data_IF_157988159335
#
_entry.id   IF_157988159335
#
_cell.length_a   1.000
_cell.length_b   1.000
_cell.length_c   1.000
_cell.angle_alpha   90.00
_cell.angle_beta   90.00
_cell.angle_gamma   90.00
#
_symmetry.space_group_name_H-M   'P 1'
#
loop_
_entity.id
_entity.type
_entity.pdbx_description
1 polymer ?
#
# COMPACT_ATOMS: atom_id res chain seq x y z
N UNK A 1 -6.19 -7.93 19.40
CA UNK A 1 -6.36 -7.84 17.81
C UNK A 1 -5.33 -7.08 17.12
N UNK A 2 -5.03 -7.38 15.68
CA UNK A 2 -4.40 -7.22 14.87
C UNK A 2 -4.45 -6.06 13.88
N UNK A 3 -3.78 -5.66 13.53
CA UNK A 3 -4.21 -4.38 12.49
C UNK A 3 -3.22 -4.36 11.73
N UNK A 4 -3.60 -4.65 10.07
CA UNK A 4 -2.74 -5.05 9.06
C UNK A 4 -3.28 -3.66 8.06
N UNK A 5 -1.95 -2.91 7.58
CA UNK A 5 -2.31 -1.66 6.74
C UNK A 5 -2.03 -2.21 5.34
N UNK A 6 -1.71 -3.43 5.05
CA UNK A 6 -0.95 -3.98 3.65
C UNK A 6 -1.72 -5.40 3.95
N UNK A 7 -1.50 -6.20 2.43
CA UNK A 7 -1.48 -6.92 2.25
C UNK A 7 -0.03 -8.06 2.61
N UNK A 8 1.23 -6.82 2.31
CA UNK A 8 2.21 -7.65 2.75
C UNK A 8 2.31 -7.46 4.31
N UNK A 9 1.90 -6.88 5.13
CA UNK A 9 1.95 -7.15 6.55
C UNK A 9 1.56 -8.69 6.92
N UNK A 10 0.36 -9.04 6.58
CA UNK A 10 -0.40 -9.98 6.60
C UNK A 10 0.79 -11.03 5.85
N UNK A 11 0.95 -11.57 4.85
CA UNK A 11 1.80 -12.22 4.62
C UNK A 11 3.06 -12.63 5.18
N UNK A 12 3.63 -10.85 5.57
CA UNK A 12 4.84 -11.28 6.74
C UNK A 12 4.57 -11.96 7.67
N UNK A 13 2.94 -11.84 8.56
CA UNK A 13 2.72 -12.21 9.79
C UNK A 13 2.51 -13.78 9.36
N UNK A 14 1.88 -14.20 8.60
CA UNK A 14 1.66 -15.67 8.24
C UNK A 14 2.81 -16.55 8.18
N UNK A 15 3.92 -16.13 7.84
CA UNK A 15 5.12 -16.83 7.98
C UNK A 15 5.47 -17.10 9.37
N UNK A 16 5.27 -16.17 10.63
CA UNK A 16 5.71 -16.07 12.09
C UNK A 16 5.00 -16.63 12.66
N UNK A 17 3.65 -16.98 12.34
CA UNK A 17 2.38 -17.92 13.57
C UNK A 17 1.69 -18.29 12.67
N UNK A 18 1.32 -19.40 13.28
CA UNK A 18 0.07 -20.33 12.66
C UNK A 18 -1.11 -20.20 13.41
N UNK A 19 -1.14 -18.98 14.23
CA UNK A 19 -2.33 -18.19 14.72
C UNK A 19 -2.92 -17.62 14.02
N UNK A 20 -4.66 -18.38 13.88
CA UNK A 20 -5.52 -17.44 13.18
C UNK A 20 -6.79 -16.81 13.62
N UNK A 21 -6.92 -17.33 15.07
CA UNK A 21 -8.12 -17.44 16.12
C UNK A 21 -8.25 -15.71 16.48
N UNK A 22 -7.16 -14.19 16.23
CA UNK A 22 -7.12 -13.80 16.63
C UNK A 22 -7.87 -12.64 15.53
N UNK A 23 -8.49 -11.66 16.37
CA UNK A 23 -9.29 -10.57 15.16
C UNK A 23 -8.44 -9.76 14.19
N UNK A 24 -8.87 -9.76 12.81
CA UNK A 24 -7.82 -9.25 11.98
C UNK A 24 -8.41 -8.08 11.54
N UNK A 25 -8.07 -6.82 12.18
CA UNK A 25 -8.56 -5.61 11.40
C UNK A 25 -7.65 -5.23 10.23
N UNK A 26 -8.48 -5.06 9.09
CA UNK A 26 -7.75 -4.63 7.73
C UNK A 26 -8.02 -3.16 6.95
N UNK A 27 -7.04 -2.25 6.79
CA UNK A 27 -6.75 -0.74 6.41
C UNK A 27 -7.77 -0.84 5.32
N UNK A 28 -8.02 -2.00 4.22
CA UNK A 28 -8.69 -1.45 3.16
C UNK A 28 -9.03 -3.43 2.31
N UNK A 29 -9.87 -3.47 1.29
CA UNK A 29 -10.46 -4.58 0.88
C UNK A 29 -9.39 -5.80 0.70
N UNK A 30 -8.65 -5.31 0.01
CA UNK A 30 -7.48 -6.11 -0.58
C UNK A 30 -6.62 -6.64 0.46
N UNK A 31 -6.12 -5.58 1.90
CA UNK A 31 -5.88 -6.52 2.72
C UNK A 31 -6.55 -7.35 3.56
N UNK A 32 -7.85 -7.17 3.56
CA UNK A 32 -8.96 -7.64 3.92
C UNK A 32 -8.89 -9.14 3.83
N UNK A 33 -9.14 -9.26 2.08
CA UNK A 33 -8.91 -10.49 1.50
C UNK A 33 -8.03 -11.45 1.62
N UNK A 34 -6.74 -10.55 1.64
CA UNK A 34 -5.37 -11.24 2.18
C UNK A 34 -5.51 -12.28 3.05
N UNK A 35 -6.03 -11.71 4.24
CA UNK A 35 -6.25 -12.02 5.98
C UNK A 35 -6.84 -13.24 5.67
N UNK A 36 -8.64 -13.37 4.93
CA UNK A 36 -9.73 -14.15 4.78
C UNK A 36 -9.02 -15.54 4.00
N UNK A 37 -8.14 -15.48 3.09
CA UNK A 37 -7.39 -15.92 2.06
C UNK A 37 -6.08 -16.86 3.33
N UNK A 38 -5.88 -16.36 4.18
CA UNK A 38 -4.74 -16.83 4.66
C UNK A 38 -4.93 -17.44 6.55
N UNK A 39 -6.73 -17.74 6.38
CA UNK A 39 -7.86 -18.61 7.58
C UNK A 39 -7.87 -17.47 8.37
N UNK A 40 -7.83 -16.27 8.47
CA UNK A 40 -8.42 -15.35 9.67
C UNK A 40 -9.59 -15.99 10.21
N UNK A 41 -10.19 -16.35 11.42
CA UNK A 41 -11.99 -16.32 11.58
C UNK A 41 -12.35 -15.66 11.37
N UNK A 42 -12.02 -14.11 11.99
CA UNK A 42 -12.57 -12.82 12.04
C UNK A 42 -11.65 -11.55 11.74
N UNK A 43 -12.39 -11.01 10.47
CA UNK A 43 -11.43 -10.19 9.35
C UNK A 43 -12.82 -8.73 9.40
N UNK A 44 -12.35 -8.08 9.72
CA UNK A 44 -13.10 -6.48 9.57
C UNK A 44 -11.80 -5.62 8.56
N UNK A 45 -12.73 -4.84 8.04
CA UNK A 45 -12.19 -3.95 6.81
C UNK A 45 -12.90 -3.05 7.32
N UNK A 46 -11.72 -1.74 7.26
CA UNK A 46 -12.19 0.19 7.49
C UNK A 46 -12.52 0.44 5.79
N UNK A 47 -11.87 0.05 5.05
CA UNK A 47 -12.58 0.26 3.34
C UNK A 47 -11.71 1.98 3.32
N UNK A 48 -10.66 1.68 3.88
CA UNK A 48 -10.19 3.39 3.84
C UNK A 48 -8.36 3.01 3.59
N UNK A 49 -8.17 4.30 4.43
CA UNK A 49 -6.50 4.38 4.80
C UNK A 49 -6.32 4.45 6.62
N UNK A 50 -5.48 4.56 7.23
CA UNK A 50 -4.85 4.35 8.06
C UNK A 50 -6.26 5.34 9.24
N UNK A 51 -6.30 5.93 9.03
CA UNK A 51 -7.12 6.95 9.57
C UNK A 51 -8.73 6.63 9.48
N UNK A 52 -8.65 5.88 8.53
CA UNK A 52 -10.65 5.45 8.53
C UNK A 52 -10.28 3.97 9.19
N UNK A 53 -8.96 3.26 9.46
CA UNK A 53 -8.98 2.10 10.48
C UNK A 53 -9.20 2.83 11.97
N UNK A 54 -8.50 3.64 11.95
CA UNK A 54 -8.26 4.31 13.46
C UNK A 54 -9.80 4.75 13.92
N UNK A 55 -10.77 5.13 12.86
CA UNK A 55 -11.97 5.24 13.59
C UNK A 55 -12.54 4.68 13.24
N UNK A 56 -12.88 3.17 12.96
CA UNK A 56 -13.42 2.11 12.51
C UNK A 56 -12.96 1.07 13.94
N UNK A 57 -11.76 1.19 14.39
CA UNK A 57 -11.88 0.13 15.73
C UNK A 57 -12.67 0.06 16.63
N UNK A 58 -12.64 1.58 17.29
CA UNK A 58 -13.91 1.52 18.04
C UNK A 58 -15.44 1.03 17.70
N UNK A 59 -16.15 0.39 16.77
CA UNK A 59 -16.75 -0.25 16.37
C UNK A 59 -16.68 -1.93 16.76
N UNK A 60 -15.18 -2.44 16.64
CA UNK A 60 -15.12 -3.61 16.73
C UNK A 60 -14.61 -4.12 17.80
N UNK A 61 -14.33 -3.14 18.69
CA UNK A 61 -13.09 -3.50 19.95
C UNK A 61 -13.36 -2.74 20.97
N UNK A 62 -13.15 -2.55 21.92
CA UNK A 62 -13.79 -1.82 23.09
C UNK A 62 -11.44 -1.39 23.78
N UNK A 63 -11.93 -0.78 24.18
CA UNK A 63 -9.88 -0.38 24.33
C UNK A 63 -9.54 -0.86 25.33
N UNK A 64 -10.57 -1.48 26.46
CA UNK A 64 -9.82 -2.44 27.66
C UNK A 64 -9.91 -3.93 26.86
N UNK A 65 -9.72 -4.48 25.84
CA UNK A 65 -10.19 -5.78 25.10
C UNK A 65 -8.70 -5.96 25.43
N UNK A 66 -7.86 -5.29 25.25
CA UNK A 66 -6.13 -5.83 25.68
C UNK A 66 -5.20 -5.24 24.47
N UNK A 67 -3.87 -5.41 24.14
CA UNK A 67 -2.89 -4.36 23.18
C UNK A 67 -3.60 -5.21 22.13
N UNK A 68 -3.42 -3.81 20.87
CA UNK A 68 -3.55 -3.93 19.42
C UNK A 68 -1.75 -4.56 18.84
N UNK A 69 -2.13 -5.26 18.13
CA UNK A 69 -0.50 -5.52 17.58
C UNK A 69 -0.66 -5.04 16.01
N UNK A 70 -0.07 -3.59 15.62
CA UNK A 70 -0.07 -3.47 14.40
C UNK A 70 1.04 -3.59 13.51
N UNK A 71 0.98 -4.69 12.74
CA UNK A 71 2.14 -5.22 11.75
C UNK A 71 2.62 -4.40 10.40
N UNK A 72 3.32 -4.44 10.76
CA UNK A 72 4.03 -3.30 9.36
C UNK A 72 5.01 -3.56 8.68
N UNK A 73 4.90 -2.96 7.19
CA UNK A 73 6.90 -2.08 7.05
C UNK A 73 7.73 -1.44 7.77
N UNK A 74 9.07 -1.63 7.50
CA UNK A 74 9.75 -0.13 8.18
C UNK A 74 9.19 1.21 7.64
N UNK A 75 8.88 1.20 6.88
CA UNK A 75 8.25 2.49 5.87
C UNK A 75 6.91 2.14 6.14
N UNK A 76 5.93 2.15 7.03
CA UNK A 76 4.83 2.37 7.11
C UNK A 76 4.19 3.52 7.03
N UNK A 77 3.03 4.08 6.09
CA UNK A 77 2.53 5.47 6.17
C UNK A 77 1.46 5.48 7.58
N UNK A 78 1.45 7.02 7.67
CA UNK A 78 0.19 7.35 8.79
C UNK A 78 0.82 7.19 10.24
N UNK A 79 -0.19 7.39 11.17
CA UNK A 79 0.56 7.51 12.91
C UNK A 79 -0.61 7.15 13.23
N UNK A 80 -1.37 5.70 12.79
CA UNK A 80 -2.44 4.83 13.48
C UNK A 80 -2.32 4.88 14.93
N UNK A 81 -1.01 4.25 15.43
CA UNK A 81 -0.26 3.73 16.37
C UNK A 81 -0.80 5.34 17.56
N UNK A 82 -0.06 6.54 17.10
CA UNK A 82 -0.86 7.72 17.62
C UNK A 82 -2.20 8.08 17.73
N UNK A 83 -3.17 7.83 16.81
CA UNK A 83 -4.64 7.97 16.80
C UNK A 83 -5.43 6.79 17.38
N UNK A 84 -4.52 6.06 17.45
CA UNK A 84 -5.53 5.04 18.56
C UNK A 84 -5.12 5.25 19.66
N UNK A 85 -3.76 5.91 20.23
CA UNK A 85 -3.54 5.82 21.67
C UNK A 85 -4.84 7.07 22.22
N UNK A 86 -4.75 8.34 21.27
CA UNK A 86 -5.30 9.35 21.91
C UNK A 86 -6.94 8.87 22.03
N UNK A 87 -7.29 7.67 21.52
CA UNK A 87 -8.79 6.52 21.71
C UNK A 87 -8.20 6.01 22.84
N UNK A 88 -7.24 5.95 23.70
CA UNK A 88 -7.34 4.86 24.88
C UNK A 88 -6.75 3.26 24.72
N UNK A 89 -6.45 3.44 23.37
CA UNK A 89 -5.55 1.73 23.06
C UNK A 89 -4.19 1.88 22.96
N UNK A 90 -3.84 0.58 23.67
CA UNK A 90 -2.32 0.38 23.91
C UNK A 90 -2.09 -0.15 22.70
N UNK A 91 -1.20 0.34 21.62
CA UNK A 91 -0.89 -0.01 20.32
C UNK A 91 0.38 -0.42 20.14
N UNK A 92 0.83 -1.91 20.08
CA UNK A 92 2.41 -2.34 19.70
C UNK A 92 2.62 -2.57 18.41
N UNK A 93 3.58 -1.88 18.14
CA UNK A 93 3.74 -1.84 16.37
C UNK A 93 4.92 -2.87 16.23
N UNK A 94 4.81 -3.99 15.29
CA UNK A 94 5.69 -5.09 15.00
C UNK A 94 6.30 -4.90 12.97
N UNK A 95 7.42 -4.43 13.13
CA UNK A 95 8.09 -4.51 12.10
C UNK A 95 8.47 -5.59 11.56
N UNK A 96 7.64 -5.95 10.12
CA UNK A 96 7.55 -7.46 9.97
C UNK A 96 8.32 -7.61 8.39
N UNK A 97 8.46 -6.74 7.87
CA UNK A 97 9.12 -6.67 6.54
C UNK A 97 9.95 -5.07 6.14
N UNK A 98 10.69 -5.33 5.15
CA UNK A 98 11.45 -4.53 4.53
C UNK A 98 10.46 -4.03 3.22
N UNK A 99 10.92 -2.80 2.40
CA UNK A 99 10.84 -3.01 0.82
C UNK A 99 11.80 -2.20 0.26
N UNK A 100 12.68 -3.02 -0.29
CA UNK A 100 13.73 -2.48 -1.17
C UNK A 100 13.56 -2.18 -2.33
N UNK A 101 14.59 -1.09 -2.50
CA UNK A 101 14.41 -0.82 -4.71
C UNK A 101 14.87 -2.08 -4.96
N UNK A 102 14.57 -2.12 -5.75
CA UNK A 102 15.02 -3.38 -6.85
C UNK A 102 15.46 -2.37 -8.35
N UNK A 103 16.97 -2.32 -8.72
CA UNK A 103 17.15 -1.72 -10.00
C UNK A 103 16.03 -2.46 -11.10
N UNK A 104 15.50 -1.26 -11.85
CA UNK A 104 15.23 -1.92 -13.10
C UNK A 104 16.11 -2.97 -14.13
N UNK A 105 15.14 -3.92 -14.50
CA UNK A 105 16.21 -5.17 -15.41
C UNK A 105 16.89 -4.49 -16.74
N UNK A 106 17.66 -5.00 -17.13
CA UNK A 106 18.36 -4.44 -18.67
C UNK A 106 17.32 -4.30 -19.61
N UNK A 107 16.38 -5.30 -19.86
CA UNK A 107 15.33 -5.22 -20.40
C UNK A 107 14.24 -4.09 -20.42
N UNK A 108 14.05 -4.20 -19.32
CA UNK A 108 13.02 -2.95 -18.75
C UNK A 108 13.64 -1.47 -19.08
N UNK A 109 15.14 -1.14 -19.01
CA UNK A 109 16.03 -0.59 -19.66
C UNK A 109 15.74 -0.16 -20.91
N UNK A 110 15.93 -1.29 -21.42
CA UNK A 110 16.36 -1.39 -23.24
C UNK A 110 15.10 -0.94 -23.46
N UNK A 111 13.63 -1.92 -23.21
CA UNK A 111 12.39 -0.71 -23.75
C UNK A 111 11.82 0.11 -23.54
N UNK A 112 12.09 0.62 -22.25
CA UNK A 112 12.12 2.14 -22.22
C UNK A 112 13.42 3.40 -23.12
N UNK A 113 14.20 2.91 -23.42
CA UNK A 113 15.30 3.59 -24.35
C UNK A 113 14.66 3.35 -25.53
N UNK A 114 14.30 2.66 -25.94
CA UNK A 114 13.36 2.21 -27.29
C UNK A 114 12.38 2.70 -27.60
N UNK A 115 11.60 3.12 -26.04
CA UNK A 115 10.80 3.64 -26.28
C UNK A 115 8.96 2.67 -27.35
N UNK A 116 8.79 1.42 -27.06
CA UNK A 116 8.49 0.28 -26.98
C UNK A 116 7.56 0.04 -25.42
N UNK A 117 7.36 0.50 -24.57
CA UNK A 117 6.83 0.84 -23.69
C UNK A 117 5.79 2.14 -23.59
N UNK A 118 4.12 2.17 -23.84
CA UNK A 118 3.07 2.35 -23.58
C UNK A 118 3.52 3.18 -22.17
N UNK A 119 3.05 2.42 -21.09
CA UNK A 119 2.44 2.67 -19.72
C UNK A 119 2.78 2.36 -19.01
N UNK A 120 3.26 3.36 -17.64
CA UNK A 120 3.64 3.01 -16.51
C UNK A 120 2.60 3.25 -15.18
N UNK A 121 2.37 1.82 -14.70
CA UNK A 121 1.64 1.72 -13.70
C UNK A 121 2.23 2.15 -11.93
N UNK A 122 1.55 3.78 -11.38
CA UNK A 122 2.21 3.46 -10.18
C UNK A 122 0.94 3.26 -8.83
N UNK A 123 1.54 2.63 -7.91
CA UNK A 123 0.48 1.91 -7.27
C UNK A 123 0.91 2.97 -5.82
N UNK A 124 2.13 4.14 -5.79
CA UNK A 124 2.35 4.50 -4.62
C UNK A 124 3.33 5.57 -5.07
N UNK A 125 3.08 6.44 -4.55
CA UNK A 125 4.00 8.10 -4.42
C UNK A 125 5.62 7.55 -4.09
N UNK A 126 6.15 6.27 -3.50
CA UNK A 126 7.23 5.95 -3.11
C UNK A 126 7.79 5.01 -4.58
N UNK A 127 6.63 4.13 -5.46
CA UNK A 127 7.04 3.37 -6.10
C UNK A 127 7.37 4.61 -7.49
N UNK A 128 6.77 5.78 -7.66
CA UNK A 128 6.73 6.63 -8.58
C UNK A 128 8.37 7.21 -8.41
N UNK A 129 8.78 7.56 -7.56
CA UNK A 129 9.99 8.37 -6.80
C UNK A 129 10.97 7.32 -7.38
N UNK A 130 10.76 5.92 -6.86
CA UNK A 130 11.98 4.64 -7.36
C UNK A 130 12.23 5.05 -8.72
N UNK A 131 10.91 4.58 -9.61
CA UNK A 131 11.15 4.40 -10.77
C UNK A 131 11.56 5.86 -10.77
N UNK A 132 11.32 6.79 -10.72
CA UNK A 132 12.00 8.53 -11.35
C UNK A 132 13.89 8.15 -11.42
N UNK A 133 13.98 8.14 -10.31
CA UNK A 133 15.44 7.47 -9.82
C UNK A 133 15.98 7.08 -10.51
N UNK A 134 15.50 5.83 -10.55
CA UNK A 134 16.38 4.92 -11.75
C UNK A 134 16.29 4.96 -13.09
N UNK A 135 14.99 5.87 -13.45
CA UNK A 135 14.96 6.12 -14.71
C UNK A 135 15.28 7.77 -15.11
N UNK A 136 16.33 8.78 -14.62
CA UNK A 136 17.07 9.65 -14.41
C UNK A 136 17.48 10.07 -16.24
N UNK A 137 18.11 9.23 -16.92
CA UNK A 137 18.87 9.00 -17.88
C UNK A 137 17.89 8.70 -18.89
N UNK A 138 16.50 7.98 -19.04
CA UNK A 138 15.91 7.59 -19.69
C UNK A 138 14.76 8.27 -20.57
N UNK A 139 14.86 8.20 -21.78
CA UNK A 139 13.28 9.39 -22.47
C UNK A 139 12.42 8.60 -21.86
N UNK A 140 11.69 9.10 -21.10
CA UNK A 140 10.19 8.92 -20.68
C UNK A 140 8.90 10.16 -21.32
N UNK A 141 9.40 10.83 -22.27
CA UNK A 141 8.27 11.92 -23.33
C UNK A 141 7.11 10.41 -23.85
N UNK A 142 7.46 9.20 -23.85
CA UNK A 142 6.73 8.62 -24.85
C UNK A 142 5.51 8.01 -24.26
N UNK A 143 5.90 7.56 -22.84
CA UNK A 143 5.51 6.94 -21.73
C UNK A 143 4.43 7.39 -20.83
N UNK A 144 3.35 7.18 -20.93
CA UNK A 144 2.21 7.57 -20.12
C UNK A 144 2.30 7.10 -18.87
N UNK A 145 2.25 8.22 -17.73
CA UNK A 145 2.03 7.50 -16.24
C UNK A 145 0.93 7.29 -15.53
N UNK A 146 0.39 6.39 -15.22
CA UNK A 146 -1.00 5.76 -14.67
C UNK A 146 -0.75 5.57 -13.14
N UNK A 147 -1.54 7.02 -12.39
CA UNK A 147 -1.03 6.94 -11.56
C UNK A 147 -2.55 6.63 -10.31
N UNK A 148 -2.45 5.62 -9.18
CA UNK A 148 -3.64 5.43 -8.29
C UNK A 148 -3.99 6.20 -7.68
N UNK A 149 -3.08 7.41 -7.45
CA UNK A 149 -3.93 8.64 -6.87
C UNK A 149 -3.42 9.51 -7.11
N UNK A 150 -4.02 10.63 -6.51
CA UNK A 150 -3.50 12.10 -7.23
C UNK A 150 -2.01 12.37 -6.12
N UNK A 151 -1.93 11.96 -4.73
CA UNK A 151 -0.62 11.78 -4.22
C UNK A 151 0.38 11.09 -4.92
N UNK A 152 0.00 10.02 -5.97
CA UNK A 152 0.96 9.67 -6.79
C UNK A 152 0.97 10.42 -7.81
N UNK A 153 0.66 10.70 -8.22
CA UNK A 153 0.73 12.13 -9.22
C UNK A 153 1.75 13.34 -9.15
N UNK A 154 1.68 14.01 -7.73
CA UNK A 154 1.99 14.59 -7.19
C UNK A 154 3.59 14.94 -7.12
N UNK A 155 4.25 13.36 -7.36
CA UNK A 155 5.46 13.20 -7.36
C UNK A 155 5.99 13.30 -8.53
N UNK A 156 5.31 13.21 -9.79
CA UNK A 156 5.48 13.07 -11.29
C UNK A 156 6.12 14.46 -11.30
N UNK A 157 7.59 14.45 -12.19
CA UNK A 157 7.44 15.73 -12.87
C UNK A 157 7.29 16.54 -13.75
N UNK A 158 6.44 17.90 -13.71
CA UNK A 158 5.96 18.28 -15.41
C UNK A 158 6.51 17.91 -16.35
N UNK A 159 6.26 17.64 -17.60
CA UNK A 159 6.18 17.21 -18.63
C UNK A 159 7.84 16.23 -19.21
N UNK A 160 7.73 15.68 -17.99
CA UNK A 160 8.81 14.10 -18.13
C UNK A 160 7.92 13.10 -18.95
N UNK A 161 7.22 13.23 -18.60
CA UNK A 161 5.61 11.65 -19.55
C UNK A 161 5.51 12.45 -20.78
N UNK A 162 4.41 11.45 -21.81
CA UNK A 162 4.20 11.93 -22.45
C UNK A 162 2.35 12.18 -21.97
N UNK A 163 1.92 11.55 -21.07
CA UNK A 163 0.78 12.07 -20.21
C UNK A 163 0.42 11.40 -18.66
N UNK A 164 0.44 12.54 -17.36
CA UNK A 164 -0.11 11.91 -16.36
C UNK A 164 -1.66 11.56 -15.87
N UNK A 165 -2.44 10.42 -16.05
CA UNK A 165 -3.38 10.18 -15.47
C UNK A 165 -3.42 9.73 -14.08
N UNK A 166 -4.75 9.97 -13.63
CA UNK A 166 -5.20 9.74 -12.32
C UNK A 166 -6.38 8.71 -12.11
N UNK A 167 -6.70 7.60 -11.38
CA UNK A 167 -7.69 6.73 -11.16
C UNK A 167 -8.32 7.35 -10.40
N UNK A 168 -9.50 6.83 -10.65
CA UNK A 168 -11.03 7.76 -10.41
C UNK A 168 -11.25 7.11 -9.04
N UNK A 169 -10.54 6.24 -8.30
CA UNK A 169 -10.72 5.07 -6.70
C UNK A 169 -9.11 4.72 -6.95
N UNK A 170 -8.94 4.66 -5.57
CA UNK A 170 -7.51 4.18 -5.10
C UNK A 170 -7.76 2.89 -5.09
N UNK A 171 -7.94 1.95 -6.24
CA UNK A 171 -7.53 0.54 -6.31
C UNK A 171 -7.44 0.42 -7.46
N UNK A 172 -6.72 -0.99 -7.18
CA UNK A 172 -6.35 -1.47 -8.98
C UNK A 172 -6.94 -1.37 -9.83
N UNK A 173 -8.46 -2.36 -9.86
CA UNK A 173 -9.24 -1.92 -11.48
C UNK A 173 -10.00 -0.57 -11.81
N UNK A 174 -9.65 0.63 -11.06
CA UNK A 174 -9.09 2.19 -11.32
C UNK A 174 -8.09 2.09 -11.86
N UNK A 175 -7.35 2.25 -11.64
CA UNK A 175 -6.21 1.92 -12.39
C UNK A 175 -5.75 1.50 -13.78
N UNK A 176 -6.47 0.22 -13.62
CA UNK A 176 -5.84 -0.77 -14.91
C UNK A 176 -6.98 -0.04 -16.02
N UNK A 177 -8.43 -0.10 -15.42
CA UNK A 177 -9.19 0.96 -16.40
C UNK A 177 -8.86 2.04 -17.12
N UNK A 178 -7.65 2.83 -16.72
CA UNK A 178 -6.85 4.26 -17.74
C UNK A 178 -5.80 3.27 -18.43
N UNK A 179 -5.71 1.89 -18.75
CA UNK A 179 -5.10 1.01 -20.10
C UNK A 179 -6.05 1.22 -21.32
N UNK A 180 -7.56 1.16 -20.84
CA UNK A 180 -8.31 1.28 -22.85
C UNK A 180 -8.61 2.73 -22.64
#
# INVERSE_FOLDING_TARGET
AILATSANGVRALVRRTERRDVPLFAVGPQTAQEARDAGFARVENADGDAAALAAAVPRWLTANAGALLHVCGVQSAGNLAAALAARGYAVRREILYAVDAVPLTPEAREALLAGTVDAALFFSPRSARLFLEQAADLPLHRLAALCISPATAAVLPPGRFAAARTAGAPNQDALLALLA
#
